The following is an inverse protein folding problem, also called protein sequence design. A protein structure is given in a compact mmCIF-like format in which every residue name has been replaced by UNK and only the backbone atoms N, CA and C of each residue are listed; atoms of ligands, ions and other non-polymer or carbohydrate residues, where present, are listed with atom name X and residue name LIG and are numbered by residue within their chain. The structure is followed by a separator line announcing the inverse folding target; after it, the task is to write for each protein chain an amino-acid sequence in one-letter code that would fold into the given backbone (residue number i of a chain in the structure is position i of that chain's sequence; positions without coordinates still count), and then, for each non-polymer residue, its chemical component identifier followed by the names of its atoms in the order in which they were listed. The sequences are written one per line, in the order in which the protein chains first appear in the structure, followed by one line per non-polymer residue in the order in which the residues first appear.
data_IF_573031978444
#
_entry.id   IF_573031978444
#
_cell.length_a   1.000
_cell.length_b   1.000
_cell.length_c   1.000
_cell.angle_alpha   90.00
_cell.angle_beta   90.00
_cell.angle_gamma   90.00
#
_symmetry.space_group_name_H-M   'P 1'
#
loop_
_entity.id
_entity.type
_entity.pdbx_description
1 polymer ?
#
# COMPACT_ATOMS: atom_id res chain seq x y z
N UNK A 1 9.93 -18.13 12.17
CA UNK A 1 9.64 -17.62 10.97
C UNK A 1 9.56 -15.98 11.01
N UNK A 2 10.05 -15.30 10.05
CA UNK A 2 10.04 -13.54 10.27
C UNK A 2 8.48 -13.10 9.30
N UNK A 3 7.95 -12.76 10.08
CA UNK A 3 6.66 -12.02 8.91
C UNK A 3 6.90 -11.48 7.69
N UNK A 4 6.20 -11.92 6.84
CA UNK A 4 6.52 -11.22 5.43
C UNK A 4 6.11 -9.70 5.32
N UNK A 5 6.73 -8.79 4.71
CA UNK A 5 6.05 -7.37 4.60
C UNK A 5 5.51 -7.59 3.10
N UNK A 6 4.27 -7.04 3.46
CA UNK A 6 3.08 -6.66 2.72
C UNK A 6 3.12 -5.38 2.45
N UNK A 7 3.55 -4.41 1.42
CA UNK A 7 3.69 -3.32 0.90
C UNK A 7 2.23 -2.60 0.13
N UNK A 8 1.65 -2.20 0.80
CA UNK A 8 -0.02 -2.40 0.20
C UNK A 8 0.43 -0.39 -0.21
N UNK A 9 0.52 0.02 -1.53
CA UNK A 9 0.57 1.24 -2.34
C UNK A 9 -0.49 2.05 -2.44
N UNK A 10 -0.87 3.46 -1.47
CA UNK A 10 -1.80 4.00 -1.91
C UNK A 10 -1.34 5.57 -2.66
N UNK A 11 -2.32 6.05 -3.48
CA UNK A 11 -1.95 7.16 -4.21
C UNK A 11 -3.64 8.05 -4.11
N UNK A 12 -3.58 9.49 -5.09
CA UNK A 12 -4.67 9.91 -5.32
C UNK A 12 -5.77 9.46 -6.28
N UNK A 13 -6.90 9.26 -5.79
CA UNK A 13 -7.49 8.52 -6.75
C UNK A 13 -7.58 6.92 -7.22
N UNK A 14 -7.03 6.03 -5.94
CA UNK A 14 -7.39 4.81 -6.13
C UNK A 14 -8.27 4.46 -5.48
N UNK A 15 -8.65 3.24 -6.25
CA UNK A 15 -9.29 2.24 -5.70
C UNK A 15 -9.82 1.95 -4.58
N UNK A 16 -10.35 2.43 -3.82
CA UNK A 16 -10.82 2.05 -2.13
C UNK A 16 -10.70 0.63 -1.58
N UNK A 17 -11.69 -0.21 -2.85
CA UNK A 17 -11.51 -1.61 -2.29
C UNK A 17 -10.23 -2.43 -2.69
N UNK A 18 -9.42 -2.01 -4.05
CA UNK A 18 -8.25 -2.96 -4.10
C UNK A 18 -7.00 -2.34 -3.29
N UNK A 19 -7.06 -1.58 -2.08
CA UNK A 19 -5.96 -1.65 -1.33
C UNK A 19 -6.50 -1.61 -0.07
N UNK A 20 -8.03 -1.55 0.41
CA UNK A 20 -8.26 -1.57 1.47
C UNK A 20 -9.09 -3.37 1.60
N UNK A 21 -9.37 -3.48 0.73
CA UNK A 21 -10.11 -5.55 0.64
C UNK A 21 -8.19 -6.52 0.88
N UNK A 22 -7.02 -6.35 0.27
CA UNK A 22 -5.87 -6.79 0.52
C UNK A 22 -5.68 -6.48 1.98
N UNK A 23 -5.39 -5.47 2.57
CA UNK A 23 -5.62 -5.25 3.68
C UNK A 23 -6.15 -5.84 4.48
N UNK A 24 -7.02 -5.73 4.34
CA UNK A 24 -8.36 -6.71 5.38
C UNK A 24 -7.82 -8.09 5.42
N UNK A 25 -7.70 -8.81 4.09
CA UNK A 25 -7.57 -10.23 3.53
C UNK A 25 -6.29 -10.14 4.21
N UNK A 26 -5.05 -10.15 4.43
CA UNK A 26 -3.69 -10.17 4.72
C UNK A 26 -3.57 -10.10 6.36
N UNK A 27 -4.49 -8.82 7.08
CA UNK A 27 -4.17 -9.03 8.61
C UNK A 27 -5.76 -10.01 9.19
N UNK A 28 -6.96 -10.57 8.58
CA UNK A 28 -7.37 -11.54 8.99
C UNK A 28 -7.12 -12.54 8.91
N UNK A 29 -5.75 -12.99 7.88
CA UNK A 29 -4.83 -14.20 7.84
C UNK A 29 -4.36 -14.56 9.27
N UNK A 30 -3.32 -12.96 9.80
CA UNK A 30 -3.02 -13.18 11.39
C UNK A 30 -3.64 -13.48 12.42
N UNK A 31 -4.99 -13.04 11.93
CA UNK A 31 -5.93 -13.86 13.00
C UNK A 31 -6.51 -14.99 13.11
N UNK A 32 -6.79 -15.39 12.19
CA UNK A 32 -6.75 -17.20 11.61
C UNK A 32 -5.92 -17.80 12.46
N UNK A 33 -4.47 -17.40 11.68
CA UNK A 33 -3.26 -18.29 12.26
C UNK A 33 -2.51 -18.01 13.36
N UNK A 34 -3.35 -17.38 14.17
CA UNK A 34 -3.23 -16.28 15.84
C UNK A 34 -1.99 -16.62 15.79
N UNK A 35 -1.12 -16.03 14.68
CA UNK A 35 0.36 -15.25 15.32
C UNK A 35 0.06 -14.79 13.77
N UNK A 36 1.37 -13.46 13.60
CA UNK A 36 2.28 -12.66 12.55
C UNK A 36 2.67 -13.48 11.74
N UNK A 37 1.68 -13.46 10.63
CA UNK A 37 2.34 -14.46 9.02
C UNK A 37 2.60 -12.35 8.04
N UNK A 38 2.12 -11.86 8.24
CA UNK A 38 2.35 -10.57 7.14
C UNK A 38 2.54 -9.64 8.07
N UNK A 39 3.28 -8.59 8.11
CA UNK A 39 3.64 -7.41 8.17
C UNK A 39 3.13 -6.47 7.34
N UNK A 40 1.50 -6.21 7.54
CA UNK A 40 0.89 -5.01 6.63
C UNK A 40 1.40 -3.59 7.24
N UNK A 41 1.84 -3.12 5.66
CA UNK A 41 1.59 -1.58 5.54
C UNK A 41 1.18 -0.49 4.37
N UNK A 42 0.84 0.33 4.39
CA UNK A 42 0.67 1.42 3.56
C UNK A 42 1.80 2.62 3.14
N UNK A 43 2.01 2.16 2.05
CA UNK A 43 3.19 3.01 1.35
C UNK A 43 2.90 4.04 0.44
N UNK A 44 2.86 5.09 0.66
CA UNK A 44 2.90 6.49 -0.53
C UNK A 44 4.32 7.38 -0.49
N UNK A 45 3.95 8.10 -2.26
CA UNK A 45 5.00 9.27 -2.20
C UNK A 45 5.76 9.93 -1.47
N UNK A 46 4.38 10.11 -0.64
CA UNK A 46 4.90 11.32 0.11
C UNK A 46 4.35 10.63 1.82
N UNK A 47 4.28 11.27 2.74
CA UNK A 47 4.13 11.28 4.25
C UNK A 47 2.39 11.68 4.10
N UNK A 48 2.20 12.65 3.09
CA UNK A 48 0.69 13.21 3.42
C UNK A 48 -0.43 12.10 3.06
N UNK A 49 -1.45 13.08 3.68
CA UNK A 49 -2.72 12.01 3.17
C UNK A 49 -3.02 12.02 1.85
N UNK A 50 -3.59 10.84 1.60
CA UNK A 50 -3.59 10.34 0.34
C UNK A 50 -5.15 10.85 0.25
N UNK A 51 -5.89 10.94 -0.92
CA UNK A 51 -7.55 11.70 -1.22
C UNK A 51 -7.67 10.16 -2.37
N UNK A 52 -7.93 9.14 -1.55
CA UNK A 52 -8.82 7.93 -2.94
C UNK A 52 -9.38 8.41 -3.41
N UNK A 53 -10.38 7.61 -4.29
CA UNK A 53 -11.50 7.80 -4.94
C UNK A 53 -12.77 8.36 -4.28
N UNK A 54 -13.40 9.32 -4.17
CA UNK A 54 -14.56 10.31 -3.86
C UNK A 54 -14.26 10.93 -2.23
N UNK A 55 -12.58 11.34 -2.90
CA UNK A 55 -12.33 12.05 -0.91
C UNK A 55 -11.86 11.06 -0.22
N UNK A 56 -12.04 9.94 -0.37
CA UNK A 56 -11.43 8.96 1.06
C UNK A 56 -10.07 9.16 1.33
N UNK A 57 -9.80 9.62 2.48
CA UNK A 57 -8.61 10.22 3.08
C UNK A 57 -8.03 9.12 3.71
N UNK A 58 -6.29 8.77 3.21
CA UNK A 58 -5.98 7.89 4.65
C UNK A 58 -4.26 8.20 4.27
N UNK A 59 -4.20 7.98 5.68
CA UNK A 59 -2.81 8.42 5.79
C UNK A 59 -1.90 6.54 5.55
N UNK A 60 -0.39 7.06 4.90
CA UNK A 60 0.25 6.09 4.83
C UNK A 60 0.74 5.94 6.14
N UNK A 61 1.68 4.94 6.25
CA UNK A 61 2.36 4.36 7.54
C UNK A 61 3.95 4.72 7.00
N UNK A 62 4.34 4.71 5.90
CA UNK A 62 5.65 5.25 5.41
C UNK A 62 5.74 5.91 4.39
N UNK A 63 6.56 6.62 3.68
CA UNK A 63 7.12 7.15 2.08
C UNK A 63 7.57 6.04 1.60
N UNK A 64 8.35 6.20 0.91
CA UNK A 64 9.15 5.50 -0.27
C UNK A 64 10.20 5.25 1.03
N UNK A 65 10.56 6.53 0.81
CA UNK A 65 12.43 6.41 1.26
C UNK A 65 12.77 5.72 2.60
N UNK A 66 10.97 5.66 3.20
CA UNK A 66 11.72 5.35 5.18
C UNK A 66 10.81 3.99 5.01
N UNK A 67 10.24 3.22 4.17
CA UNK A 67 9.47 1.78 3.76
C UNK A 67 10.33 0.84 4.34
N UNK A 68 9.99 0.15 5.12
CA UNK A 68 10.89 -1.26 4.84
C UNK A 68 10.85 -2.08 3.47
N UNK A 69 11.62 -3.03 3.32
CA UNK A 69 11.66 -3.60 2.29
C UNK A 69 10.65 -4.50 2.38
N UNK A 70 9.63 -4.80 0.96
CA UNK A 70 8.20 -5.40 0.67
C UNK A 70 8.82 -6.40 0.35
N UNK A 71 7.82 -7.91 0.73
CA UNK A 71 7.80 -9.07 0.22
C UNK A 71 7.10 -9.23 -1.29
N UNK A 72 5.95 -8.72 -1.00
CA UNK A 72 4.81 -8.71 -1.58
C UNK A 72 4.61 -7.03 -1.71
N UNK A 73 4.09 -6.45 -2.85
CA UNK A 73 3.91 -5.01 -3.18
C UNK A 73 2.06 -5.40 -4.09
N UNK A 74 1.37 -4.35 -3.14
CA UNK A 74 -0.14 -4.59 -3.66
C UNK A 74 -0.10 -3.13 -4.35
N UNK A 75 -0.60 -3.05 -5.95
CA UNK A 75 -0.97 -1.93 -6.62
C UNK A 75 -2.34 -2.13 -7.03
N UNK A 76 -2.94 -0.98 -5.98
CA UNK A 76 -4.44 -1.41 -6.59
C UNK A 76 -5.06 0.18 -8.25
N UNK A 77 -5.70 -0.55 -8.88
CA UNK A 77 -6.25 0.64 -9.55
C UNK A 77 -6.73 1.75 -9.38
N UNK A 78 -6.83 2.49 -10.27
CA UNK A 78 -7.79 3.87 -10.51
C UNK A 78 -6.90 4.92 -11.59
N UNK A 79 -7.84 5.95 -11.67
CA UNK A 79 -7.16 6.40 -12.67
C UNK A 79 -5.62 7.21 -12.08
N UNK A 80 -5.64 7.50 -11.06
CA UNK A 80 -4.46 8.01 -10.13
C UNK A 80 -3.40 6.71 -10.29
N UNK A 81 -3.51 6.17 -11.12
CA UNK A 81 -2.73 4.77 -11.00
C UNK A 81 -1.66 4.90 -12.39
N UNK A 82 -2.18 5.72 -13.38
CA UNK A 82 -1.57 5.62 -14.71
C UNK A 82 -0.67 7.05 -14.52
N UNK A 83 -1.29 8.12 -13.95
CA UNK A 83 -0.61 9.47 -13.05
C UNK A 83 1.30 8.63 -12.60
N UNK A 84 0.93 7.69 -11.46
CA UNK A 84 1.91 7.63 -10.58
C UNK A 84 2.81 6.69 -11.42
N UNK A 85 2.65 6.20 -12.37
CA UNK A 85 3.55 4.81 -12.87
C UNK A 85 4.30 6.04 -13.57
N UNK A 86 4.07 7.28 -14.06
CA UNK A 86 4.78 8.11 -15.18
C UNK A 86 5.77 8.95 -14.25
N UNK A 87 5.89 8.81 -13.08
CA UNK A 87 6.88 9.60 -12.38
C UNK A 87 7.71 8.94 -12.05
N UNK A 88 8.68 9.61 -11.92
CA UNK A 88 10.37 8.92 -11.71
C UNK A 88 10.71 7.91 -10.30
N UNK A 89 10.17 8.73 -9.27
CA UNK A 89 10.32 8.63 -8.03
C UNK A 89 9.35 7.51 -7.69
N UNK A 90 8.08 6.87 -8.00
CA UNK A 90 7.29 6.12 -8.16
C UNK A 90 7.84 4.83 -8.98
N UNK A 91 8.21 4.65 -10.40
CA UNK A 91 9.05 3.88 -10.95
C UNK A 91 10.41 3.44 -10.67
N UNK A 92 11.03 4.28 -9.28
CA UNK A 92 12.35 3.69 -9.50
C UNK A 92 11.82 2.79 -8.02
N UNK A 93 11.10 3.57 -7.25
CA UNK A 93 10.39 2.87 -6.32
C UNK A 93 9.81 0.97 -6.52
N UNK A 94 8.89 0.91 -7.17
CA UNK A 94 8.14 -0.25 -7.97
C UNK A 94 9.39 -1.04 -8.53
N UNK A 95 10.63 -0.66 -9.26
CA UNK A 95 11.62 -1.47 -10.04
C UNK A 95 12.11 -2.45 -8.50
#
# INVERSE_FOLDING_TARGET
MKPLNVAIFIFNDAEVLDFAGPFEVFNVANTVAGKQLFNVYLVAESEQVQFARNNFRILPDYNFAEGPPSDILVIPGGNGRKIQMHQVPVLNWVK
#
